data_IF_890183169039
#
_entry.id   IF_890183169039
#
_cell.length_a   1.000
_cell.length_b   1.000
_cell.length_c   1.000
_cell.angle_alpha   90.00
_cell.angle_beta   90.00
_cell.angle_gamma   90.00
#
_symmetry.space_group_name_H-M   'P 1'
#
loop_
_entity.id
_entity.type
_entity.pdbx_description
1 polymer ?
#
# COMPACT_ATOMS: atom_id res chain seq x y z
N UNK A 1 4.29 25.91 -12.33
CA UNK A 1 4.65 26.72 -13.06
C UNK A 1 4.34 26.34 -14.83
N UNK A 2 4.25 26.60 -15.70
CA UNK A 2 3.88 25.84 -16.77
C UNK A 2 4.89 26.55 -18.39
N UNK A 3 5.02 25.43 -18.88
CA UNK A 3 5.79 25.43 -20.27
C UNK A 3 5.29 25.18 -21.64
N UNK A 4 5.65 25.44 -22.70
CA UNK A 4 5.51 24.82 -24.13
C UNK A 4 5.69 23.38 -24.03
N UNK A 5 5.28 22.94 -24.97
CA UNK A 5 5.78 21.35 -25.39
C UNK A 5 6.88 21.82 -26.09
N UNK A 6 7.12 22.50 -27.45
CA UNK A 6 8.50 22.58 -27.92
C UNK A 6 9.46 23.21 -27.47
N UNK A 7 9.14 23.76 -25.92
CA UNK A 7 10.32 23.97 -24.97
C UNK A 7 11.71 22.37 -25.05
N UNK A 8 12.72 22.99 -24.95
CA UNK A 8 14.03 21.72 -25.17
C UNK A 8 14.18 21.43 -23.07
N UNK A 9 14.30 19.94 -23.38
CA UNK A 9 14.60 19.75 -22.08
C UNK A 9 15.86 20.64 -21.27
N UNK A 10 16.67 21.08 -21.63
CA UNK A 10 17.71 21.64 -21.02
C UNK A 10 16.97 22.87 -20.58
N UNK A 11 15.86 23.75 -21.33
CA UNK A 11 15.47 24.89 -20.57
C UNK A 11 14.48 24.54 -19.38
N UNK A 12 13.56 23.26 -19.54
CA UNK A 12 12.67 22.84 -18.63
C UNK A 12 13.51 22.46 -17.45
N UNK A 13 14.82 21.67 -17.77
CA UNK A 13 15.83 21.97 -16.22
C UNK A 13 16.11 22.85 -15.76
N UNK A 14 16.52 23.98 -16.62
CA UNK A 14 17.08 25.23 -16.07
C UNK A 14 15.30 25.72 -15.12
N UNK A 15 14.15 25.44 -15.47
CA UNK A 15 13.13 26.35 -15.37
C UNK A 15 12.68 25.72 -13.92
N UNK A 16 12.84 24.40 -13.85
CA UNK A 16 12.86 23.49 -12.63
C UNK A 16 14.12 24.20 -11.45
N UNK A 17 15.22 24.31 -11.70
CA UNK A 17 16.14 24.74 -10.85
C UNK A 17 15.96 26.01 -10.46
N UNK A 18 15.64 26.61 -11.19
CA UNK A 18 15.55 28.24 -11.13
C UNK A 18 14.49 28.91 -9.85
N UNK A 19 13.28 28.08 -10.18
CA UNK A 19 12.14 28.20 -9.33
C UNK A 19 12.03 27.43 -8.16
N UNK A 20 12.97 26.36 -8.06
CA UNK A 20 13.01 25.45 -6.96
C UNK A 20 11.87 24.49 -7.10
N UNK A 21 11.11 24.19 -8.28
CA UNK A 21 10.29 23.14 -8.21
C UNK A 21 10.52 21.71 -8.50
N UNK A 22 10.26 20.75 -8.94
CA UNK A 22 9.85 19.57 -8.94
C UNK A 22 9.23 18.85 -9.95
N UNK A 23 8.03 19.61 -10.53
CA UNK A 23 7.55 19.93 -11.65
C UNK A 23 6.91 21.17 -12.50
N UNK A 24 6.75 20.70 -13.50
CA UNK A 24 6.39 21.83 -14.54
C UNK A 24 4.91 21.50 -15.98
N UNK A 25 3.97 21.90 -15.56
CA UNK A 25 3.19 22.00 -16.81
C UNK A 25 2.88 21.97 -17.95
N UNK A 26 2.97 21.53 -18.95
CA UNK A 26 2.86 21.32 -20.23
C UNK A 26 1.88 21.70 -20.88
N UNK A 27 1.99 22.69 -22.03
CA UNK A 27 0.75 23.53 -22.45
C UNK A 27 0.81 23.54 -23.70
N UNK A 28 0.07 22.98 -24.82
CA UNK A 28 -0.50 23.23 -26.02
C UNK A 28 -1.43 24.20 -26.47
N UNK A 29 -1.22 25.83 -26.93
CA UNK A 29 -3.00 26.73 -27.45
C UNK A 29 -3.70 26.58 -26.34
N UNK A 30 -2.38 26.89 -25.16
CA UNK A 30 -3.22 27.47 -23.80
C UNK A 30 -3.84 26.62 -22.72
N UNK A 31 -4.10 25.04 -23.61
CA UNK A 31 -4.32 23.99 -22.70
C UNK A 31 -3.55 23.24 -22.02
N UNK A 32 -3.66 22.31 -20.83
CA UNK A 32 -2.55 21.35 -20.25
C UNK A 32 -2.92 19.86 -21.43
N UNK A 33 -1.49 20.13 -21.90
CA UNK A 33 -1.41 18.82 -22.41
C UNK A 33 -0.89 17.55 -21.92
N UNK A 34 0.18 17.44 -21.10
CA UNK A 34 1.21 17.31 -19.91
C UNK A 34 1.75 17.61 -18.88
N UNK A 35 2.28 16.88 -18.03
CA UNK A 35 3.31 17.00 -17.10
C UNK A 35 4.75 16.68 -17.44
N UNK A 36 6.06 17.42 -16.92
CA UNK A 36 7.22 16.88 -16.80
C UNK A 36 8.04 17.20 -15.53
N UNK A 37 8.50 16.27 -15.10
CA UNK A 37 9.00 16.01 -13.11
C UNK A 37 10.68 15.95 -13.63
N UNK A 38 11.80 16.30 -12.91
CA UNK A 38 12.96 16.34 -12.72
C UNK A 38 13.34 14.57 -13.19
N UNK A 39 12.72 14.21 -12.58
CA UNK A 39 12.62 12.73 -12.98
C UNK A 39 12.47 12.19 -14.31
N UNK A 40 11.82 12.81 -14.89
CA UNK A 40 11.37 12.46 -16.33
C UNK A 40 12.11 13.05 -17.41
N UNK A 41 12.60 13.89 -17.00
CA UNK A 41 14.47 14.77 -18.05
C UNK A 41 15.48 14.05 -17.33
N UNK A 42 15.50 13.70 -16.22
CA UNK A 42 16.37 13.06 -15.58
C UNK A 42 16.55 11.04 -16.42
N UNK A 43 15.45 10.87 -16.41
CA UNK A 43 15.85 9.24 -17.13
C UNK A 43 15.13 9.30 -18.16
N UNK A 44 14.19 9.89 -19.12
CA UNK A 44 13.57 9.77 -20.55
C UNK A 44 14.35 10.36 -21.07
N UNK A 45 15.32 11.83 -21.02
CA UNK A 45 16.18 12.25 -21.56
C UNK A 45 17.46 11.70 -21.57
N UNK A 46 17.87 12.08 -20.29
CA UNK A 46 19.35 11.93 -19.80
C UNK A 46 19.68 10.40 -19.79
N UNK A 47 19.06 9.79 -19.23
CA UNK A 47 18.56 8.15 -19.28
C UNK A 47 19.00 7.34 -20.69
N UNK A 48 18.16 8.22 -21.40
CA UNK A 48 18.32 7.37 -22.73
C UNK A 48 19.10 8.41 -23.56
N UNK A 49 19.87 8.53 -23.02
CA UNK A 49 21.06 9.36 -24.31
C UNK A 49 20.69 10.60 -25.28
N UNK A 50 19.49 10.99 -24.97
CA UNK A 50 18.96 11.68 -26.12
C UNK A 50 19.63 13.38 -25.34
N UNK A 51 20.06 14.02 -26.89
CA UNK A 51 20.07 15.38 -26.64
C UNK A 51 19.22 16.76 -25.81
N UNK A 52 19.91 17.18 -24.45
CA UNK A 52 19.10 17.99 -24.05
C UNK A 52 18.45 19.46 -24.41
N UNK A 53 19.36 19.75 -25.36
CA UNK A 53 19.53 20.70 -26.74
C UNK A 53 18.20 20.78 -27.52
N UNK A 54 17.82 19.80 -28.00
CA UNK A 54 17.15 19.01 -28.84
C UNK A 54 15.94 18.56 -28.69
N UNK A 55 15.68 17.89 -27.71
CA UNK A 55 14.93 17.13 -27.44
C UNK A 55 13.75 17.84 -26.36
N UNK A 56 12.15 17.59 -27.38
CA UNK A 56 10.99 18.95 -26.24
C UNK A 56 10.76 18.21 -25.03
N UNK A 57 9.91 18.75 -24.28
CA UNK A 57 9.48 18.26 -23.36
C UNK A 57 8.13 17.65 -23.62
N UNK A 58 7.81 18.05 -24.78
CA UNK A 58 6.37 17.23 -25.00
C UNK A 58 6.77 16.01 -25.44
N UNK A 59 8.21 15.61 -25.56
CA UNK A 59 8.47 13.74 -26.47
C UNK A 59 8.55 13.31 -25.04
N UNK A 60 9.12 13.61 -23.79
CA UNK A 60 9.46 13.45 -22.48
C UNK A 60 8.30 13.37 -21.37
N UNK A 61 7.05 14.02 -21.81
CA UNK A 61 6.06 14.18 -20.42
C UNK A 61 5.27 13.29 -20.04
N UNK A 62 5.01 13.49 -19.42
CA UNK A 62 3.14 12.11 -19.40
C UNK A 62 1.82 13.08 -19.93
N UNK A 63 1.77 12.57 -20.65
CA UNK A 63 0.66 12.92 -21.32
C UNK A 63 -1.08 12.72 -20.60
N UNK A 64 -2.29 13.67 -20.84
CA UNK A 64 -3.47 13.16 -20.13
C UNK A 64 -3.04 13.34 -18.75
N UNK A 65 -3.02 14.08 -18.04
CA UNK A 65 -2.76 15.12 -16.90
C UNK A 65 -4.24 14.65 -15.96
N UNK A 66 -4.29 14.47 -15.29
CA UNK A 66 -5.50 14.67 -14.78
C UNK A 66 -5.14 15.71 -13.45
N UNK A 67 -6.33 16.05 -13.71
CA UNK A 67 -6.53 18.03 -12.84
C UNK A 67 -7.60 18.17 -11.46
N UNK A 68 -7.74 18.73 -11.43
CA UNK A 68 -8.59 19.41 -10.01
C UNK A 68 -8.84 20.71 -10.58
N UNK A 69 -10.40 21.52 -9.84
CA UNK A 69 -10.38 22.92 -9.72
C UNK A 69 -9.89 23.11 -8.62
N UNK A 70 -9.91 24.74 -8.82
CA UNK A 70 -9.71 24.98 -7.10
C UNK A 70 -10.64 25.08 -6.05
N UNK A 71 -11.70 24.85 -6.43
CA UNK A 71 -13.00 24.45 -5.27
C UNK A 71 -12.92 23.61 -4.93
N UNK A 72 -11.85 22.37 -5.50
CA UNK A 72 -12.23 20.68 -5.08
C UNK A 72 -11.31 20.96 -4.00
N UNK A 73 -12.05 19.84 -2.89
CA UNK A 73 -11.17 19.70 -1.27
C UNK A 73 -10.05 18.83 -1.28
N UNK A 74 -9.64 18.99 -0.23
CA UNK A 74 -8.10 18.30 -0.04
C UNK A 74 -8.47 16.92 -0.02
N UNK A 75 -9.36 16.19 0.33
CA UNK A 75 -9.90 14.92 0.16
C UNK A 75 -9.46 14.34 -0.68
N UNK A 76 -9.87 15.12 -1.83
CA UNK A 76 -10.12 15.13 -3.02
C UNK A 76 -9.10 14.76 -3.75
N UNK A 77 -7.85 15.71 -3.42
CA UNK A 77 -6.83 15.68 -4.22
C UNK A 77 -5.94 14.32 -3.21
N UNK A 78 -6.65 14.13 -2.22
CA UNK A 78 -5.51 12.90 -1.84
C UNK A 78 -6.46 11.61 -2.15
N UNK A 79 -7.20 11.68 -2.14
CA UNK A 79 -8.12 10.48 -3.43
C UNK A 79 -7.58 9.85 -4.80
N UNK A 80 -7.47 10.98 -5.46
CA UNK A 80 -6.98 11.38 -6.67
C UNK A 80 -5.47 10.85 -6.59
N UNK A 81 -4.80 11.38 -5.62
CA UNK A 81 -3.15 10.90 -5.54
C UNK A 81 -2.99 9.74 -5.74
N UNK A 82 -3.91 8.86 -4.71
CA UNK A 82 -4.01 7.62 -4.15
C UNK A 82 -4.38 6.86 -5.49
N UNK A 83 -5.34 6.62 -6.21
CA UNK A 83 -6.07 6.36 -7.34
C UNK A 83 -5.09 6.41 -8.66
N UNK A 84 -4.50 7.30 -8.53
CA UNK A 84 -3.84 7.51 -9.94
C UNK A 84 -2.09 7.66 -9.60
N UNK A 85 -1.80 6.81 -8.37
CA UNK A 85 -0.74 7.28 -7.75
C UNK A 85 0.39 7.96 -8.36
N UNK A 86 0.25 9.39 -8.36
CA UNK A 86 0.79 10.99 -8.21
C UNK A 86 0.86 11.58 -6.86
N UNK A 87 2.26 12.26 -6.72
CA UNK A 87 2.43 13.13 -5.86
C UNK A 87 1.55 14.66 -6.34
N UNK A 88 1.21 14.80 -7.21
CA UNK A 88 1.39 16.38 -7.88
C UNK A 88 0.16 16.18 -8.84
N UNK A 89 -0.84 17.30 -8.52
CA UNK A 89 -1.96 17.98 -9.05
C UNK A 89 -2.46 19.04 -9.72
N UNK A 90 -1.97 19.35 -11.23
CA UNK A 90 -2.57 20.68 -11.27
C UNK A 90 -3.70 21.09 -10.99
N UNK A 91 -4.04 22.00 -10.78
CA UNK A 91 -5.39 22.92 -10.76
C UNK A 91 -5.86 23.55 -11.85
N UNK A 92 -6.92 23.42 -12.47
CA UNK A 92 -7.64 23.75 -13.97
C UNK A 92 -8.29 24.63 -13.82
N UNK A 93 -9.05 25.89 -14.12
CA UNK A 93 -10.18 26.90 -14.05
C UNK A 93 -10.34 27.16 -15.38
N UNK A 94 -11.37 26.74 -16.19
CA UNK A 94 -11.79 27.16 -17.07
C UNK A 94 -10.96 26.82 -18.59
N UNK A 95 -10.50 25.95 -18.21
CA UNK A 95 -8.95 25.12 -19.35
C UNK A 95 -7.83 25.42 -19.02
N UNK A 96 -7.43 26.41 -18.16
CA UNK A 96 -5.97 26.79 -18.15
C UNK A 96 -5.99 26.42 -16.60
N UNK A 97 -4.88 26.59 -16.72
CA UNK A 97 -3.99 26.24 -15.51
C UNK A 97 -3.07 26.75 -14.68
N UNK A 98 -4.07 27.22 -13.41
CA UNK A 98 -3.97 27.93 -12.17
C UNK A 98 -3.07 27.76 -10.99
N UNK A 99 -2.70 26.59 -11.26
CA UNK A 99 -2.13 26.54 -9.48
C UNK A 99 -1.41 24.73 -9.53
N UNK A 100 -0.65 24.20 -8.74
CA UNK A 100 -0.45 22.83 -8.59
C UNK A 100 -0.57 22.51 -7.06
N UNK A 101 -1.18 21.27 -6.48
CA UNK A 101 -1.05 20.85 -5.33
C UNK A 101 -0.19 19.58 -5.08
N UNK A 102 0.30 19.95 -4.34
CA UNK A 102 1.44 18.71 -4.17
C UNK A 102 1.10 17.41 -3.02
N UNK A 103 2.15 16.80 -3.03
CA UNK A 103 1.95 16.09 -1.60
C UNK A 103 2.59 16.63 -0.44
N UNK A 104 3.85 17.88 -0.44
CA UNK A 104 4.64 18.34 0.15
C UNK A 104 3.42 18.77 0.86
N UNK A 105 3.06 19.89 0.08
CA UNK A 105 1.69 20.91 0.75
C UNK A 105 0.71 20.48 1.62
N UNK A 106 0.57 18.90 0.69
CA UNK A 106 -0.64 18.06 1.82
C UNK A 106 0.06 17.77 3.40
N UNK A 107 1.04 17.73 3.39
CA UNK A 107 2.18 16.97 4.75
C UNK A 107 2.13 18.17 5.25
N UNK A 108 2.16 19.28 4.90
CA UNK A 108 2.10 20.66 5.92
C UNK A 108 0.78 21.49 6.55
N UNK A 109 -0.24 20.45 6.16
CA UNK A 109 -1.57 20.85 6.47
C UNK A 109 -1.35 20.01 7.63
N UNK A 110 -1.98 20.96 9.16
CA UNK A 110 -2.31 19.27 10.24
C UNK A 110 -3.54 18.81 10.26
N UNK A 111 -4.59 19.68 9.27
CA UNK A 111 -5.51 18.78 8.79
C UNK A 111 -5.55 17.05 8.10
N UNK A 112 -4.15 16.99 7.39
CA UNK A 112 -4.23 15.93 6.67
C UNK A 112 -3.99 14.77 7.46
N UNK A 113 -4.63 13.77 7.46
CA UNK A 113 -4.53 12.36 8.11
C UNK A 113 -3.47 11.62 7.54
N UNK A 114 -2.18 11.62 8.13
CA UNK A 114 -0.86 10.99 8.25
C UNK A 114 -0.97 10.05 7.31
N UNK A 115 -1.98 8.83 7.68
CA UNK A 115 -2.04 7.74 7.36
C UNK A 115 -2.42 7.23 5.65
N UNK A 116 -3.22 8.82 5.75
CA UNK A 116 -3.60 8.58 4.09
C UNK A 116 -2.56 9.16 3.29
N UNK A 117 -1.85 10.51 3.58
CA UNK A 117 -0.87 10.95 2.89
C UNK A 117 0.03 9.37 2.85
N UNK A 118 0.35 8.57 3.98
CA UNK A 118 1.97 7.62 4.14
C UNK A 118 1.07 6.25 2.84
N UNK A 119 -0.12 6.48 3.09
CA UNK A 119 -1.12 5.63 1.55
C UNK A 119 -0.29 5.59 0.25
N UNK A 120 -0.65 6.77 -0.05
CA UNK A 120 -0.05 7.64 -1.59
C UNK A 120 0.98 7.37 -1.57
N UNK A 121 2.67 7.39 -0.44
CA UNK A 121 4.01 6.81 -0.86
C UNK A 121 3.74 5.45 -1.05
N UNK A 122 2.99 4.58 -0.11
CA UNK A 122 2.83 3.37 -0.15
C UNK A 122 2.29 3.12 -1.27
N UNK A 123 0.96 3.38 -2.23
CA UNK A 123 0.84 3.29 -3.39
C UNK A 123 1.98 3.23 -4.59
N UNK A 124 3.07 4.06 -4.51
CA UNK A 124 3.96 4.54 -5.46
C UNK A 124 5.32 3.15 -4.96
N UNK A 125 5.03 3.23 -4.01
CA UNK A 125 6.58 1.96 -3.18
C UNK A 125 5.70 0.26 -3.36
N UNK A 126 4.76 0.54 -3.83
CA UNK A 126 3.73 -1.06 -3.56
C UNK A 126 2.86 -1.14 -5.49
N UNK A 127 2.88 -0.09 -6.09
CA UNK A 127 2.88 -0.26 -7.66
C UNK A 127 3.35 0.81 -8.31
N UNK A 128 4.71 0.92 -8.63
CA UNK A 128 5.50 1.63 -10.16
C UNK A 128 5.20 2.90 -10.18
N UNK A 129 5.50 4.27 -9.49
CA UNK A 129 5.69 5.48 -9.38
C UNK A 129 5.65 5.66 -11.13
N UNK A 130 5.03 7.00 -11.41
CA UNK A 130 4.50 7.14 -13.11
C UNK A 130 5.53 6.93 -13.84
N UNK A 131 4.57 5.79 -14.52
CA UNK A 131 5.25 5.85 -15.99
C UNK A 131 6.69 5.25 -15.91
N UNK A 132 6.99 3.79 -16.47
CA UNK A 132 7.08 2.77 -17.08
C UNK A 132 8.71 2.70 -17.24
N UNK A 133 9.63 2.54 -15.53
CA UNK A 133 10.57 2.47 -15.36
C UNK A 133 10.83 1.28 -14.78
N UNK A 134 11.69 -0.07 -15.97
CA UNK A 134 11.78 -1.23 -15.30
C UNK A 134 13.12 -0.53 -14.25
N UNK A 135 11.75 -1.38 -12.88
CA UNK A 135 12.65 -1.72 -11.63
C UNK A 135 14.22 -2.04 -11.77
N UNK A 136 15.10 -1.69 -10.27
CA UNK A 136 15.57 -2.23 -10.35
C UNK A 136 15.77 -3.74 -9.93
N UNK A 137 16.74 -4.88 -9.98
CA UNK A 137 16.58 -5.97 -9.61
C UNK A 137 16.27 -6.19 -8.12
N UNK A 138 16.91 -5.29 -8.00
CA UNK A 138 16.64 -5.02 -6.19
C UNK A 138 15.49 -5.28 -5.58
N UNK A 139 14.82 -4.52 -5.51
CA UNK A 139 13.02 -4.15 -5.24
C UNK A 139 12.51 -5.40 -5.88
N UNK A 140 12.62 -5.50 -7.39
CA UNK A 140 11.92 -7.01 -7.81
C UNK A 140 12.02 -8.25 -6.90
N UNK A 141 13.50 -8.68 -6.43
CA UNK A 141 14.13 -9.40 -5.45
C UNK A 141 12.81 -9.27 -4.45
N UNK A 142 12.93 -7.91 -3.53
CA UNK A 142 11.97 -8.10 -2.52
C UNK A 142 10.74 -7.98 -2.66
N UNK A 143 9.84 -7.46 -3.51
CA UNK A 143 8.56 -7.77 -4.02
C UNK A 143 8.70 -8.96 -4.22
N UNK A 144 8.97 -9.80 -4.94
CA UNK A 144 9.13 -10.75 -5.42
C UNK A 144 8.81 -11.97 -3.96
N UNK A 145 9.97 -11.79 -3.22
CA UNK A 145 10.18 -12.04 -1.65
C UNK A 145 9.01 -11.93 -0.92
N UNK A 146 8.81 -11.20 -0.81
CA UNK A 146 7.51 -10.77 -0.21
C UNK A 146 5.99 -11.35 -0.60
N UNK A 147 5.74 -11.63 -1.71
CA UNK A 147 5.24 -12.06 -2.39
C UNK A 147 4.85 -13.61 -2.20
N UNK A 148 6.24 -14.12 -2.81
CA UNK A 148 6.67 -15.60 -2.44
C UNK A 148 6.31 -16.30 -0.90
N UNK A 149 6.38 -15.46 0.12
CA UNK A 149 6.42 -15.70 1.45
C UNK A 149 5.12 -15.44 1.71
N UNK A 150 4.18 -14.39 1.42
CA UNK A 150 2.98 -14.80 1.65
C UNK A 150 2.14 -15.99 0.90
N UNK A 151 2.44 -16.22 -0.79
CA UNK A 151 2.18 -17.27 -1.15
C UNK A 151 2.21 -18.18 -0.34
N UNK A 152 3.45 -18.70 0.37
CA UNK A 152 3.76 -19.76 1.28
C UNK A 152 2.62 -19.75 2.15
N UNK A 153 2.21 -19.13 2.70
CA UNK A 153 1.31 -19.16 3.91
C UNK A 153 0.27 -19.18 3.39
N UNK A 154 -0.64 -18.85 2.18
CA UNK A 154 -1.96 -19.02 1.82
C UNK A 154 -1.70 -20.78 1.45
N UNK A 155 -0.83 -20.86 1.04
CA UNK A 155 -0.55 -22.46 0.00
C UNK A 155 -0.34 -23.16 1.70
N UNK A 156 0.01 -22.91 2.36
CA UNK A 156 0.08 -23.62 3.71
C UNK A 156 -1.42 -23.92 4.52
N UNK A 157 -2.13 -22.55 4.78
CA UNK A 157 -3.43 -22.66 5.13
C UNK A 157 -4.18 -23.80 4.17
N UNK A 158 -4.36 -23.67 3.07
CA UNK A 158 -5.02 -24.16 2.16
C UNK A 158 -4.67 -25.63 1.88
N UNK A 159 -3.56 -26.24 2.71
CA UNK A 159 -2.66 -27.31 2.31
C UNK A 159 -3.34 -28.19 4.13
N UNK A 160 -3.53 -27.74 4.62
CA UNK A 160 -3.78 -27.86 6.08
C UNK A 160 -5.55 -27.33 6.13
N UNK A 161 -6.08 -27.38 5.58
CA UNK A 161 -7.36 -27.24 5.57
C UNK A 161 -8.16 -27.70 4.14
N UNK A 162 -9.55 -27.63 4.21
CA UNK A 162 -10.16 -28.07 3.13
C UNK A 162 -10.94 -26.99 1.91
N UNK A 163 -10.10 -26.16 1.89
CA UNK A 163 -10.47 -24.61 1.28
C UNK A 163 -10.60 -24.78 -0.04
N UNK A 164 -10.90 -24.39 -1.13
CA UNK A 164 -11.60 -24.64 -2.21
C UNK A 164 -10.49 -23.40 -3.19
N UNK A 165 -9.95 -22.44 -2.88
CA UNK A 165 -9.83 -21.37 -3.72
C UNK A 165 -9.15 -20.29 -2.72
N UNK A 166 -8.33 -19.61 -3.62
CA UNK A 166 -7.49 -18.60 -2.74
C UNK A 166 -7.98 -17.75 -1.93
N UNK A 167 -8.83 -16.99 -2.56
CA UNK A 167 -10.20 -15.95 -2.01
C UNK A 167 -10.42 -16.86 -0.77
N UNK A 168 -11.48 -17.95 -0.22
CA UNK A 168 -11.57 -18.73 0.54
C UNK A 168 -10.37 -18.75 1.29
N UNK A 169 -9.42 -19.09 1.74
CA UNK A 169 -8.02 -19.03 1.98
C UNK A 169 -7.62 -17.86 2.63
N UNK A 170 -8.46 -16.96 1.97
CA UNK A 170 -7.73 -14.90 2.36
C UNK A 170 -8.47 -14.41 2.67
N UNK A 171 -9.69 -14.70 2.76
CA UNK A 171 -10.99 -14.40 3.88
C UNK A 171 -10.91 -15.00 4.86
N UNK A 172 -10.85 -16.45 4.97
CA UNK A 172 -10.46 -17.29 6.52
C UNK A 172 -9.21 -16.31 7.51
N UNK A 173 -8.00 -16.52 6.79
CA UNK A 173 -6.76 -15.89 7.32
C UNK A 173 -6.85 -14.29 7.71
N UNK A 174 -7.75 -13.92 6.83
CA UNK A 174 -8.09 -12.45 7.24
C UNK A 174 -8.88 -12.20 8.77
N UNK A 175 -10.29 -12.90 8.57
CA UNK A 175 -10.65 -12.95 9.71
C UNK A 175 -9.95 -13.03 11.22
N UNK A 176 -9.40 -14.29 10.83
CA UNK A 176 -8.92 -14.79 12.12
C UNK A 176 -7.53 -13.37 12.58
N UNK A 177 -6.78 -13.12 11.25
CA UNK A 177 -5.63 -11.71 11.79
C UNK A 177 -6.66 -10.80 12.22
N UNK A 178 -7.00 -10.32 11.87
CA UNK A 178 -8.60 -8.97 11.90
C UNK A 178 -8.79 -9.39 13.26
N UNK A 179 -9.38 -10.23 13.95
CA UNK A 179 -9.78 -10.66 14.83
C UNK A 179 -8.95 -10.53 16.17
N UNK A 180 -7.77 -10.98 15.90
CA UNK A 180 -6.55 -11.22 16.60
C UNK A 180 -6.16 -9.72 17.40
N UNK A 181 -5.52 -8.79 16.02
CA UNK A 181 -5.25 -7.62 15.83
C UNK A 181 -6.08 -7.02 16.81
N UNK A 182 -7.72 -6.45 16.75
CA UNK A 182 -8.62 -5.67 17.33
C UNK A 182 -8.79 -6.25 18.51
N UNK A 183 -8.21 -7.60 19.05
CA UNK A 183 -8.38 -8.33 20.83
C UNK A 183 -7.69 -7.52 21.34
N UNK A 184 -6.03 -7.58 20.75
CA UNK A 184 -4.95 -7.30 21.38
C UNK A 184 -5.10 -5.52 22.02
N UNK A 185 -4.05 -5.06 23.19
CA UNK A 185 -3.68 -4.05 23.43
C UNK A 185 -2.49 -3.05 22.01
N UNK A 186 -3.30 -1.88 21.71
CA UNK A 186 -2.19 -1.55 20.29
C UNK A 186 -0.83 -2.27 20.26
N UNK A 187 0.19 -1.67 21.20
CA UNK A 187 1.49 -2.04 21.43
C UNK A 187 1.60 -3.53 21.04
N UNK A 188 0.83 -4.26 21.48
CA UNK A 188 1.33 -6.18 20.89
C UNK A 188 0.44 -6.02 19.53
N UNK A 189 -0.21 -5.81 19.20
CA UNK A 189 -1.02 -5.75 17.65
C UNK A 189 -0.09 -5.34 17.20
N UNK A 190 0.91 -3.82 16.96
CA UNK A 190 1.99 -3.43 15.92
C UNK A 190 2.96 -4.34 16.11
N UNK A 191 3.20 -4.64 17.50
CA UNK A 191 4.53 -5.94 17.37
C UNK A 191 4.27 -7.21 16.68
N UNK A 192 2.81 -7.53 16.53
CA UNK A 192 2.34 -8.76 15.88
C UNK A 192 2.39 -8.44 14.49
N UNK A 193 1.81 -7.34 14.01
CA UNK A 193 1.98 -7.07 12.86
C UNK A 193 3.47 -6.98 12.12
N UNK A 194 4.37 -6.35 12.51
CA UNK A 194 5.70 -6.39 11.79
C UNK A 194 6.22 -7.34 12.39
N UNK A 195 5.82 -8.64 12.82
CA UNK A 195 6.27 -9.99 12.18
C UNK A 195 5.65 -10.86 10.57
N UNK A 196 4.04 -10.31 10.79
CA UNK A 196 3.70 -10.74 9.27
C UNK A 196 4.39 -10.29 8.12
N UNK A 197 3.83 -11.20 6.98
CA UNK A 197 4.37 -10.76 5.34
C UNK A 197 4.67 -9.27 5.50
N UNK A 198 4.75 -8.46 4.75
CA UNK A 198 4.79 -7.36 4.77
C UNK A 198 3.44 -6.98 3.83
N UNK A 199 2.85 -7.88 2.87
CA UNK A 199 1.70 -8.15 2.00
C UNK A 199 0.54 -7.77 3.17
N UNK A 200 0.91 -8.22 4.31
CA UNK A 200 -0.66 -8.23 4.90
C UNK A 200 -0.67 -7.36 6.36
N UNK A 201 0.14 -6.69 6.22
CA UNK A 201 0.49 -5.16 7.36
C UNK A 201 -0.62 -4.23 6.51
N UNK A 202 -0.33 -3.39 5.69
CA UNK A 202 -1.22 -2.66 5.59
C UNK A 202 -2.97 -2.37 5.91
N UNK A 203 -3.60 -3.78 5.61
CA UNK A 203 -5.09 -3.94 6.10
C UNK A 203 -5.30 -3.96 7.41
N UNK A 204 -4.28 -4.63 8.09
CA UNK A 204 -4.02 -4.74 9.50
C UNK A 204 -3.90 -3.12 10.44
N UNK A 205 -3.02 -2.47 10.10
CA UNK A 205 -2.69 -1.20 10.49
C UNK A 205 -3.82 -0.49 10.26
N UNK A 206 -4.96 -0.68 9.37
CA UNK A 206 -6.64 0.10 9.21
C UNK A 206 -7.30 -0.19 10.25
N UNK A 207 -7.41 -0.87 10.96
CA UNK A 207 -8.16 -1.98 11.81
C UNK A 207 -8.45 -1.02 12.72
N UNK A 208 -9.20 -0.78 13.53
CA UNK A 208 -9.79 -0.01 14.26
C UNK A 208 -8.91 -0.61 16.22
N UNK A 209 -8.02 0.03 16.70
CA UNK A 209 -7.54 0.26 17.99
C UNK A 209 -8.15 -1.03 18.67
N UNK A 210 -7.95 -1.43 19.29
CA UNK A 210 -8.29 -2.74 20.58
C UNK A 210 -7.82 -1.90 22.03
N UNK A 211 -8.14 -3.01 23.00
CA UNK A 211 -9.19 -4.31 22.96
C UNK A 211 -9.84 -4.24 22.60
N UNK A 212 -10.79 -5.07 21.72
CA UNK A 212 -12.25 -5.23 21.53
C UNK A 212 -12.22 -6.64 22.38
N UNK A 213 -12.65 -6.79 23.64
CA UNK A 213 -13.20 -7.64 24.37
C UNK A 213 -14.78 -8.90 23.91
N UNK A 214 -15.15 -8.04 23.17
CA UNK A 214 -16.27 -8.64 22.06
C UNK A 214 -15.79 -9.81 21.26
N UNK A 215 -14.37 -10.13 20.91
CA UNK A 215 -14.01 -10.83 20.31
C UNK A 215 -14.08 -11.60 21.10
N UNK A 216 -14.11 -12.86 21.14
CA UNK A 216 -14.44 -14.54 21.52
C UNK A 216 -14.27 -15.35 20.40
N UNK A 217 -13.50 -16.83 20.83
CA UNK A 217 -13.13 -17.87 19.76
C UNK A 217 -14.43 -18.09 19.23
N UNK A 218 -16.15 -17.80 20.14
CA UNK A 218 -17.88 -18.46 18.90
C UNK A 218 -17.94 -16.97 18.19
N UNK A 219 -17.30 -16.06 18.24
CA UNK A 219 -17.69 -14.35 17.61
C UNK A 219 -16.68 -15.37 16.50
N UNK A 220 -15.67 -15.27 16.22
CA UNK A 220 -14.56 -15.53 15.20
C UNK A 220 -15.26 -16.97 14.57
N UNK A 221 -15.69 -17.88 14.79
CA UNK A 221 -15.91 -19.22 14.58
C UNK A 221 -17.18 -18.80 13.87
N UNK A 222 -18.45 -18.15 14.43
CA UNK A 222 -19.87 -18.04 13.59
C UNK A 222 -18.97 -17.06 12.30
N UNK A 223 -18.20 -16.03 12.61
CA UNK A 223 -17.71 -15.05 11.21
C UNK A 223 -17.02 -15.53 9.89
N UNK A 224 -16.74 -16.82 10.45
CA UNK A 224 -16.11 -17.76 9.34
C UNK A 224 -17.02 -18.61 8.76
N UNK A 225 -18.10 -19.36 9.45
CA UNK A 225 -19.31 -19.80 9.24
C UNK A 225 -20.40 -18.97 8.44
N UNK A 226 -20.40 -17.65 8.59
CA UNK A 226 -21.42 -16.59 8.25
C UNK A 226 -20.55 -16.29 6.36
N UNK A 227 -19.01 -16.14 6.32
CA UNK A 227 -18.29 -15.25 5.59
C UNK A 227 -17.93 -17.11 4.28
N UNK A 228 -17.26 -17.66 5.25
CA UNK A 228 -16.95 -18.54 3.80
C UNK A 228 -18.39 -19.76 3.62
N UNK A 229 -19.75 -19.67 4.55
CA UNK A 229 -20.85 -20.97 4.33
C UNK A 229 -20.27 -22.03 4.45
N UNK A 230 -19.49 -22.35 5.63
CA UNK A 230 -18.94 -23.14 6.28
C UNK A 230 -19.99 -23.55 7.33
N UNK A 231 -19.50 -25.46 7.85
CA UNK A 231 -20.33 -25.62 8.82
C UNK A 231 -19.43 -25.36 10.41
N UNK A 232 -20.15 -25.12 11.33
CA UNK A 232 -19.30 -25.10 12.55
C UNK A 232 -18.35 -25.78 12.89
N UNK A 233 -18.17 -27.02 12.62
CA UNK A 233 -16.94 -28.12 13.35
C UNK A 233 -16.07 -27.14 12.01
N UNK A 234 -16.12 -27.26 10.88
CA UNK A 234 -15.49 -26.85 10.00
C UNK A 234 -14.67 -25.44 10.13
N UNK A 235 -15.52 -24.52 10.38
CA UNK A 235 -15.04 -23.15 11.08
C UNK A 235 -13.49 -23.13 12.39
N UNK A 236 -14.31 -24.01 13.56
CA UNK A 236 -13.15 -24.84 14.65
C UNK A 236 -11.89 -24.93 14.25
N UNK A 237 -12.15 -25.62 12.78
CA UNK A 237 -10.67 -26.63 12.41
C UNK A 237 -10.04 -25.16 11.29
N UNK A 238 -10.75 -24.35 10.87
CA UNK A 238 -10.09 -23.54 10.12
C UNK A 238 -9.43 -22.27 11.38
N UNK A 239 -10.23 -22.07 12.55
CA UNK A 239 -9.90 -20.83 13.14
C UNK A 239 -8.43 -21.78 13.74
N UNK A 240 -8.05 -22.70 14.30
CA UNK A 240 -7.05 -23.79 14.93
C UNK A 240 -6.13 -23.80 13.24
N UNK A 241 -6.11 -23.64 12.56
CA UNK A 241 -5.15 -24.31 11.07
C UNK A 241 -4.69 -22.90 10.97
N UNK A 242 -5.63 -21.55 11.37
CA UNK A 242 -4.75 -20.29 11.18
C UNK A 242 -4.44 -19.90 11.65
N UNK A 243 -4.76 -20.10 13.71
CA UNK A 243 -3.70 -19.81 14.25
C UNK A 243 -2.58 -20.23 14.82
N UNK A 244 -2.66 -21.56 14.70
CA UNK A 244 -1.33 -22.38 14.32
C UNK A 244 -0.08 -21.84 13.67
N UNK A 245 -0.78 -21.46 12.21
CA UNK A 245 0.10 -20.71 10.91
C UNK A 245 0.33 -19.64 11.59
N UNK A 246 -0.19 -18.62 12.06
CA UNK A 246 0.09 -17.33 12.51
C UNK A 246 0.96 -17.41 13.67
N UNK A 247 0.75 -19.27 14.72
CA UNK A 247 2.07 -18.84 15.53
C UNK A 247 3.52 -19.63 15.01
N UNK A 248 3.47 -20.06 13.89
CA UNK A 248 4.89 -20.58 13.00
C UNK A 248 5.30 -19.55 12.57
N UNK A 249 4.72 -18.28 11.71
CA UNK A 249 5.06 -17.18 11.29
C UNK A 249 5.72 -15.65 12.56
N UNK A 250 5.74 -16.47 13.51
CA UNK A 250 6.16 -14.79 14.25
C UNK A 250 6.54 -15.34 15.27
N UNK A 251 7.71 -14.85 16.01
CA UNK A 251 8.48 -15.32 17.05
C UNK A 251 8.42 -15.79 18.37
N UNK A 252 8.83 -16.93 18.83
CA UNK A 252 8.44 -17.46 20.56
C UNK A 252 8.04 -16.60 21.35
N UNK A 253 8.74 -15.65 21.13
CA UNK A 253 8.54 -14.70 22.56
C UNK A 253 7.36 -14.06 22.54
N UNK A 254 7.32 -13.16 20.96
CA UNK A 254 5.96 -12.32 20.76
C UNK A 254 4.71 -13.27 20.67
N UNK A 255 4.79 -14.43 20.43
CA UNK A 255 3.57 -14.92 20.70
C UNK A 255 2.96 -15.67 22.18
N UNK A 256 3.94 -15.71 23.14
CA UNK A 256 3.48 -15.78 24.47
C UNK A 256 2.85 -14.57 25.04
N UNK A 257 3.55 -13.29 24.49
CA UNK A 257 3.25 -12.10 24.83
C UNK A 257 1.59 -11.84 24.26
N UNK A 258 1.32 -12.32 22.95
CA UNK A 258 0.24 -12.03 22.26
C UNK A 258 -0.64 -13.18 23.21
N UNK A 259 -0.51 -14.42 23.88
CA UNK A 259 -0.86 -15.51 24.17
C UNK A 259 -1.87 -14.87 25.61
N UNK A 260 -0.42 -13.94 26.34
CA UNK A 260 -1.09 -13.48 27.70
C UNK A 260 -2.39 -12.36 27.41
N UNK A 261 -2.72 -12.12 26.56
CA UNK A 261 -3.77 -11.35 26.32
C UNK A 261 -4.77 -11.53 25.98
N UNK A 262 -5.06 -12.60 25.36
CA UNK A 262 -5.69 -13.64 24.80
C UNK A 262 -6.72 -14.63 26.20
N UNK A 263 -8.34 -14.76 26.15
CA UNK A 263 -8.63 -15.25 26.85
C UNK A 263 -8.54 -16.69 26.69
N UNK A 264 -8.71 -17.76 27.87
CA UNK A 264 -8.50 -19.27 27.65
C UNK A 264 -8.91 -19.89 26.17
N UNK A 265 -9.88 -19.87 25.82
CA UNK A 265 -10.74 -20.54 24.40
C UNK A 265 -10.05 -19.97 23.57
N UNK A 266 -9.44 -18.72 23.12
CA UNK A 266 -8.16 -18.70 22.42
C UNK A 266 -6.97 -18.65 22.18
N UNK A 267 -6.58 -18.73 23.70
CA UNK A 267 -4.82 -19.68 23.76
C UNK A 267 -4.39 -20.77 23.43
N UNK A 268 -4.96 -21.65 23.35
CA UNK A 268 -5.72 -22.98 22.83
C UNK A 268 -5.19 -23.37 21.65
N UNK A 269 -5.75 -22.12 20.78
CA UNK A 269 -5.68 -21.75 18.88
C UNK A 269 -4.65 -21.44 18.68
N UNK A 270 -3.71 -20.62 19.27
CA UNK A 270 -2.38 -19.73 18.79
C UNK A 270 -1.24 -21.26 19.11
N UNK A 271 -1.60 -21.88 19.66
CA UNK A 271 -0.20 -22.80 19.97
C UNK A 271 0.78 -22.46 18.73
N UNK A 272 2.39 -22.89 19.14
CA UNK A 272 3.29 -23.30 17.93
C UNK A 272 2.79 -25.35 18.31
N UNK A 273 3.25 -25.71 17.52
CA UNK A 273 3.17 -27.58 17.45
C UNK A 273 4.45 -27.67 17.80
N UNK A 274 4.55 -28.73 18.43
CA UNK A 274 6.14 -29.19 19.03
C UNK A 274 6.98 -29.61 17.48
N UNK A 275 7.92 -29.43 17.91
CA UNK A 275 9.22 -29.34 16.75
C UNK A 275 9.19 -30.80 17.16
N UNK A 276 9.15 -31.46 16.06
CA UNK A 276 9.76 -32.97 15.67
C UNK A 276 10.80 -33.22 16.48
N UNK A 277 10.78 -34.34 17.08
CA UNK A 277 12.42 -34.32 17.89
C UNK A 277 12.88 -35.13 16.68
N UNK A 278 14.27 -34.37 16.15
CA UNK A 278 15.27 -34.55 15.15
C UNK A 278 15.68 -36.32 15.57
N UNK A 279 14.95 -37.01 14.24
CA UNK A 279 15.21 -38.66 14.58
C UNK A 279 16.58 -39.10 13.78
#
# INVERSE_FOLDING_TARGET
>A
MALKSNTSVLDAARAIEHNNIGAVVVQDKGNVVGIVTDRDLAIRALGRGLDPHKTTVGEVMTAGVVSLAPTDTQASAIRLMQKRNIRRIPLVEGGRFVGMVTLDDLLLDEAAPIDRLAAIVEAQIGEGGPAGTDRSPARRRSAARAEATYRRVINQLRADTDLENDVQTETALGIVLDSLVRRLIPGEAEDLIAQLPSLLQPALYALPLGPDKLITRETIEQELVQQLGVDPSRAAKLLAAAGALIAQTVSTGQMEDVRGQLPESLREVFLKAPVPAAS
#
